data_IF_822542620327
#
_entry.id   IF_822542620327
#
_cell.length_a   1.000
_cell.length_b   1.000
_cell.length_c   1.000
_cell.angle_alpha   90.00
_cell.angle_beta   90.00
_cell.angle_gamma   90.00
#
_symmetry.space_group_name_H-M   'P 1'
#
loop_
_entity.id
_entity.type
_entity.pdbx_description
1 polymer ?
#
# COMPACT_ATOMS: atom_id res chain seq x y z
N UNK A 1 -27.06 -20.59 7.99
CA UNK A 1 -25.69 -19.89 8.15
C UNK A 1 -25.27 -19.12 9.38
N UNK A 2 -24.24 -19.26 9.98
CA UNK A 2 -23.79 -18.32 10.41
C UNK A 2 -23.06 -16.76 10.38
N UNK A 3 -23.61 -15.65 9.65
CA UNK A 3 -22.88 -14.54 9.28
C UNK A 3 -22.04 -14.01 10.06
N UNK A 4 -20.31 -13.91 9.75
CA UNK A 4 -19.73 -12.49 10.25
C UNK A 4 -19.63 -11.75 9.66
N UNK A 5 -19.71 -10.67 9.86
CA UNK A 5 -19.17 -9.38 9.33
C UNK A 5 -17.81 -9.20 10.06
N UNK A 6 -16.97 -8.78 9.34
CA UNK A 6 -15.42 -8.01 9.59
C UNK A 6 -15.24 -6.44 9.20
N UNK A 7 -14.58 -6.04 9.50
CA UNK A 7 -14.28 -4.15 9.20
C UNK A 7 -12.78 -4.62 9.07
N UNK A 8 -12.27 -4.08 7.45
CA UNK A 8 -10.83 -3.73 7.40
C UNK A 8 -10.86 -2.73 5.85
N UNK A 9 -10.20 -2.54 6.74
CA UNK A 9 -9.17 -0.70 5.40
C UNK A 9 -8.27 -1.37 4.67
N UNK A 10 -8.73 -1.34 2.84
CA UNK A 10 -7.33 -2.07 2.35
C UNK A 10 -6.89 -0.57 2.26
N UNK A 11 -5.76 -0.39 2.14
CA UNK A 11 -4.61 0.97 2.21
C UNK A 11 -4.51 1.14 0.50
N UNK A 12 -4.80 0.15 -0.38
CA UNK A 12 -4.61 0.89 -1.65
C UNK A 12 -5.74 0.23 -2.87
N UNK A 13 -6.31 1.18 -3.86
CA UNK A 13 -7.18 0.30 -4.55
C UNK A 13 -6.42 -0.09 -5.63
N UNK A 14 -7.21 -0.53 -7.23
CA UNK A 14 -7.02 -1.36 -8.68
C UNK A 14 -6.39 -0.15 -9.08
N UNK A 15 -5.64 -0.23 -9.53
CA UNK A 15 -4.78 1.48 -10.89
C UNK A 15 -4.30 2.36 -9.70
N UNK A 16 -4.39 1.93 -8.35
CA UNK A 16 -2.80 2.54 -8.07
C UNK A 16 -1.66 2.43 -8.08
N UNK A 17 -1.28 3.48 -8.57
CA UNK A 17 0.70 3.55 -8.57
C UNK A 17 1.45 3.37 -7.60
N UNK A 18 2.23 2.72 -7.29
CA UNK A 18 3.07 2.35 -6.17
C UNK A 18 4.34 2.23 -6.41
N UNK A 19 5.51 2.55 -5.70
CA UNK A 19 6.83 2.73 -5.75
C UNK A 19 7.22 1.73 -4.58
N UNK A 20 7.86 0.59 -5.41
CA UNK A 20 8.06 -0.29 -4.08
C UNK A 20 9.89 -0.66 -3.96
N UNK A 21 9.70 -0.66 -2.64
CA UNK A 21 11.58 -0.91 -2.54
C UNK A 21 11.57 -1.89 -1.53
N UNK A 22 12.36 -2.91 -2.33
CA UNK A 22 13.02 -4.49 -1.03
C UNK A 22 13.68 -3.30 -0.27
N UNK A 23 13.23 -4.28 1.45
CA UNK A 23 13.96 -4.12 2.68
C UNK A 23 15.15 -4.96 2.97
N UNK A 24 15.92 -4.66 3.78
CA UNK A 24 16.80 -5.90 4.13
C UNK A 24 16.49 -7.32 4.46
N UNK A 25 15.18 -6.80 4.93
CA UNK A 25 14.69 -7.99 6.02
C UNK A 25 14.10 -8.47 5.10
N UNK A 26 14.15 -8.78 3.93
CA UNK A 26 13.29 -9.01 2.74
C UNK A 26 11.83 -8.40 2.40
N UNK A 27 11.64 -7.95 3.05
CA UNK A 27 9.90 -7.22 3.29
C UNK A 27 9.80 -5.68 1.92
N UNK A 28 8.59 -5.98 1.36
CA UNK A 28 8.49 -5.44 0.34
C UNK A 28 7.73 -3.80 1.16
N UNK A 29 7.95 -2.94 0.70
CA UNK A 29 7.36 -2.00 0.90
C UNK A 29 7.17 -0.76 -0.25
N UNK A 30 5.58 -0.47 -0.34
CA UNK A 30 5.05 0.61 -1.14
C UNK A 30 4.84 1.55 -1.03
N UNK A 31 5.39 2.53 -1.72
CA UNK A 31 4.89 3.97 -1.39
C UNK A 31 4.18 4.36 -2.06
N UNK A 32 3.03 4.59 -1.54
CA UNK A 32 1.53 5.57 -2.78
C UNK A 32 2.25 6.77 -3.40
N UNK A 33 1.76 6.60 -4.66
CA UNK A 33 2.38 7.67 -5.55
C UNK A 33 1.05 8.47 -6.25
N UNK A 34 0.17 9.67 -5.56
CA UNK A 34 -0.61 10.14 -6.47
C UNK A 34 -0.59 10.90 -7.35
N UNK A 35 -1.22 11.05 -8.55
CA UNK A 35 -1.34 11.92 -9.55
C UNK A 35 -0.18 13.31 -9.53
N UNK A 36 0.46 13.40 -10.41
CA UNK A 36 0.91 14.83 -9.91
C UNK A 36 1.61 15.31 -8.63
N UNK A 37 2.21 14.26 -7.97
CA UNK A 37 3.19 14.32 -6.79
C UNK A 37 4.91 13.80 -6.93
N UNK A 38 5.25 14.39 -6.71
CA UNK A 38 6.68 14.37 -6.91
C UNK A 38 7.26 14.05 -5.24
N UNK A 39 7.69 11.93 -5.69
CA UNK A 39 8.54 11.34 -4.37
C UNK A 39 9.33 11.45 -4.23
N UNK A 40 10.72 11.48 -3.47
CA UNK A 40 11.69 11.14 -3.60
C UNK A 40 12.30 9.89 -2.14
N UNK A 41 12.43 9.38 -2.98
CA UNK A 41 12.98 7.98 -2.27
C UNK A 41 14.47 7.49 -2.71
N UNK A 42 14.89 7.66 -1.22
CA UNK A 42 16.55 7.26 -1.16
C UNK A 42 17.24 6.22 -1.31
N UNK A 43 16.46 5.46 -2.14
CA UNK A 43 16.85 3.61 -2.25
C UNK A 43 16.00 3.76 -3.69
N UNK A 44 16.86 2.57 -4.30
CA UNK A 44 16.12 1.82 -5.32
C UNK A 44 14.61 1.58 -5.15
N UNK A 45 14.10 2.01 -5.83
CA UNK A 45 12.39 1.56 -6.08
C UNK A 45 11.97 1.63 -7.73
N UNK A 46 11.27 0.85 -7.64
CA UNK A 46 10.37 0.31 -8.96
C UNK A 46 9.11 0.41 -8.99
N UNK A 47 8.62 1.41 -9.80
CA UNK A 47 7.31 2.24 -10.00
C UNK A 47 6.45 0.99 -10.61
N UNK A 48 5.05 0.39 -10.09
CA UNK A 48 4.70 -0.71 -10.19
C UNK A 48 2.90 -0.45 -10.36
N UNK A 49 1.96 -0.55 -10.98
CA UNK A 49 0.51 -0.95 -10.62
C UNK A 49 0.04 -1.60 -9.88
N UNK A 50 -1.24 -1.33 -8.96
CA UNK A 50 -1.74 -2.52 -8.47
C UNK A 50 -3.04 -2.69 -9.23
N UNK A 51 -2.78 -4.25 -9.85
CA UNK A 51 -3.64 -4.66 -10.79
C UNK A 51 -4.67 -5.66 -10.53
N UNK A 52 -4.51 -6.20 -8.69
CA UNK A 52 -5.47 -6.88 -7.76
C UNK A 52 -5.27 -7.13 -7.09
N UNK A 53 -6.44 -6.93 -6.07
CA UNK A 53 -6.26 -7.01 -4.24
C UNK A 53 -7.01 -8.37 -3.76
N UNK A 54 -6.26 -9.17 -3.48
CA UNK A 54 -7.07 -10.40 -2.33
C UNK A 54 -6.94 -10.45 -1.13
N UNK A 55 -7.89 -10.37 -0.51
CA UNK A 55 -8.69 -9.92 1.26
C UNK A 55 -8.80 -11.60 1.69
N UNK A 56 -7.25 -11.94 2.92
CA UNK A 56 -7.41 -12.81 3.33
C UNK A 56 -7.92 -12.67 4.69
N UNK A 57 -9.09 -13.38 5.26
CA UNK A 57 -9.89 -13.11 6.55
C UNK A 57 -9.60 -14.92 7.08
N UNK A 58 -8.80 -14.43 8.22
CA UNK A 58 -8.77 -15.57 9.43
C UNK A 58 -10.05 -15.73 10.36
N UNK A 59 -10.98 -16.26 10.28
CA UNK A 59 -11.95 -16.63 10.97
C UNK A 59 -11.73 -17.32 11.83
N UNK A 60 -10.49 -17.46 13.34
CA UNK A 60 -10.16 -17.97 14.27
C UNK A 60 -10.22 -16.35 15.04
N UNK A 61 -9.27 -15.23 14.31
CA UNK A 61 -8.47 -13.97 15.00
C UNK A 61 -9.14 -13.30 14.78
N UNK A 62 -10.05 -13.63 13.63
CA UNK A 62 -11.15 -12.29 13.23
C UNK A 62 -10.02 -11.07 12.19
N UNK A 63 -8.92 -11.77 11.94
CA UNK A 63 -7.92 -10.47 10.78
C UNK A 63 -8.06 -10.71 10.14
N UNK A 64 -7.80 -9.70 8.89
CA UNK A 64 -7.71 -9.69 7.75
C UNK A 64 -6.55 -9.03 7.39
N UNK A 65 -5.86 -9.98 6.02
CA UNK A 65 -4.76 -8.60 5.52
C UNK A 65 -5.07 -8.67 4.21
N UNK A 66 -4.11 -8.02 3.29
CA UNK A 66 -4.41 -7.72 1.98
C UNK A 66 -3.52 -7.90 1.52
N UNK A 67 -3.17 -9.00 0.39
CA UNK A 67 -2.37 -8.93 -0.74
C UNK A 67 -2.61 -8.27 -1.94
N UNK A 68 -1.77 -7.46 -2.64
CA UNK A 68 -1.65 -7.41 -4.13
C UNK A 68 -1.24 -8.00 -5.13
N UNK A 69 -1.48 -7.93 -6.34
CA UNK A 69 -1.26 -8.16 -7.52
C UNK A 69 -0.30 -6.57 -8.22
N UNK A 70 1.08 -6.60 -8.54
CA UNK A 70 1.47 -5.89 -9.38
C UNK A 70 1.81 -5.91 -10.80
N UNK A 71 1.66 -5.20 -11.72
CA UNK A 71 1.73 -5.14 -12.97
C UNK A 71 0.78 -6.15 -13.62
N UNK A 72 -0.08 -7.13 -13.60
CA UNK A 72 -0.55 -8.46 -13.99
C UNK A 72 0.39 -9.48 -13.67
N UNK A 73 1.16 -9.05 -12.79
CA UNK A 73 2.45 -10.64 -12.43
C UNK A 73 1.89 -11.80 -12.32
N UNK A 74 0.54 -12.07 -11.72
CA UNK A 74 -0.30 -12.89 -11.56
C UNK A 74 0.48 -13.90 -10.09
N UNK A 75 0.89 -12.61 -9.39
CA UNK A 75 1.85 -13.47 -7.68
C UNK A 75 1.52 -11.89 -6.82
N UNK A 76 0.36 -12.64 -5.59
CA UNK A 76 -0.17 -11.89 -4.91
C UNK A 76 1.17 -12.35 -4.07
N UNK A 77 1.55 -10.54 -3.41
CA UNK A 77 2.12 -10.34 -1.99
C UNK A 77 1.73 -9.59 -1.47
N UNK A 78 2.26 -9.57 0.43
CA UNK A 78 1.96 -8.83 1.07
C UNK A 78 3.42 -7.31 1.14
N UNK A 79 2.35 -6.34 0.90
CA UNK A 79 3.11 -5.24 1.38
C UNK A 79 2.79 -4.03 2.18
N UNK A 80 4.10 -3.40 2.51
CA UNK A 80 3.76 -2.82 3.94
C UNK A 80 3.81 -1.07 3.29
N UNK A 81 2.40 -0.78 3.64
CA UNK A 81 1.58 0.57 2.50
C UNK A 81 2.45 1.81 2.96
N UNK A 82 3.55 2.50 2.42
CA UNK A 82 3.37 3.75 3.39
C UNK A 82 3.58 5.19 2.40
N UNK A 83 2.42 6.41 2.72
CA UNK A 83 1.86 7.39 1.99
C UNK A 83 3.01 8.11 2.57
N UNK A 84 4.19 8.38 1.61
CA UNK A 84 5.08 9.63 1.68
C UNK A 84 4.05 10.93 1.65
N UNK A 85 3.68 12.10 2.44
CA UNK A 85 3.21 13.03 2.68
C UNK A 85 4.64 13.54 3.20
N UNK A 86 5.28 14.23 2.05
CA UNK A 86 6.35 15.12 2.17
C UNK A 86 5.86 16.44 1.80
N UNK A 87 4.68 16.61 0.81
CA UNK A 87 3.63 18.36 0.77
C UNK A 87 2.42 18.55 1.76
N UNK A 88 1.89 17.78 2.11
CA UNK A 88 1.07 17.76 3.00
C UNK A 88 1.57 18.18 4.88
N UNK A 89 2.90 18.12 5.30
CA UNK A 89 3.40 18.22 6.67
C UNK A 89 3.95 19.63 6.59
N UNK A 90 4.71 19.64 4.93
CA UNK A 90 4.98 21.45 4.88
C UNK A 90 3.93 22.38 4.62
N UNK A 91 3.44 21.80 4.29
CA UNK A 91 1.62 22.90 3.75
C UNK A 91 0.81 23.11 4.93
N UNK A 92 0.84 21.89 6.27
CA UNK A 92 0.13 22.30 7.42
C UNK A 92 1.13 23.25 8.30
N UNK A 93 2.55 22.71 8.39
CA UNK A 93 3.43 23.61 8.58
C UNK A 93 3.22 24.84 8.38
N UNK A 94 3.61 25.35 7.54
CA UNK A 94 3.27 26.67 6.87
C UNK A 94 2.14 27.08 7.02
N UNK A 95 0.86 26.22 7.17
CA UNK A 95 -0.20 27.02 7.85
C UNK A 95 -0.09 27.19 9.02
N UNK A 96 0.37 26.43 9.49
CA UNK A 96 0.12 27.18 11.48
C UNK A 96 -0.97 26.14 11.99
N UNK A 97 -1.12 25.02 11.77
CA UNK A 97 -1.92 24.15 12.63
C UNK A 97 -0.99 23.32 13.06
#
# INVERSE_FOLDING_TARGET
MKTRAFNAVCPLEIGDMVAVTMEENGKKTAYYMPQGIVIEINRAAKVQKVTDIAAVHYCRSGKVCFLYELDNSGRYESLMVKVPVKQMSDELERRGR
#
